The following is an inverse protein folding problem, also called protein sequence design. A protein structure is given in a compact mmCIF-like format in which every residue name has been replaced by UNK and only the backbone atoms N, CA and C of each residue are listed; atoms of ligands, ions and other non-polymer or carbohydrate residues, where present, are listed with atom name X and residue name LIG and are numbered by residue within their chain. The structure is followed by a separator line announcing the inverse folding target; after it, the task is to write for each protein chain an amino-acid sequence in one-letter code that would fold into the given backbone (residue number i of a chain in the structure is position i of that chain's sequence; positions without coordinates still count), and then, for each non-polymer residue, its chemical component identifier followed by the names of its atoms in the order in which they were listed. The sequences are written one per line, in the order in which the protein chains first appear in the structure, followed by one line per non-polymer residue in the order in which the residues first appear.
data_IF_715346723456
#
_entry.id   IF_715346723456
#
_cell.length_a   1.000
_cell.length_b   1.000
_cell.length_c   1.000
_cell.angle_alpha   90.00
_cell.angle_beta   90.00
_cell.angle_gamma   90.00
#
_symmetry.space_group_name_H-M   'P 1'
#
loop_
_entity.id
_entity.type
_entity.pdbx_description
1 polymer ?
#
# COMPACT_ATOMS: atom_id res chain seq x y z
N UNK A 1 -6.04 -25.37 -9.09
CA UNK A 1 -7.49 -25.86 -9.75
C UNK A 1 -8.15 -24.33 -9.94
N UNK A 2 -8.36 -23.93 -10.81
CA UNK A 2 -9.40 -22.55 -11.41
C UNK A 2 -10.10 -22.93 -11.14
N UNK A 3 -11.07 -22.27 -9.59
CA UNK A 3 -12.77 -22.42 -9.39
C UNK A 3 -12.92 -20.81 -10.61
N UNK A 4 -13.37 -21.63 -11.70
CA UNK A 4 -14.35 -20.60 -12.53
C UNK A 4 -15.15 -20.32 -11.54
N UNK A 5 -15.61 -18.99 -11.31
CA UNK A 5 -16.51 -18.90 -10.17
C UNK A 5 -17.68 -18.69 -11.01
N UNK A 6 -18.99 -20.20 -10.75
CA UNK A 6 -19.63 -20.51 -11.68
C UNK A 6 -20.47 -18.86 -12.25
N UNK A 7 -20.96 -19.21 -13.35
CA UNK A 7 -21.23 -17.75 -14.06
C UNK A 7 -22.94 -17.53 -12.68
N UNK A 8 -22.66 -16.64 -12.07
CA UNK A 8 -23.59 -16.00 -11.16
C UNK A 8 -25.05 -15.60 -12.43
N UNK A 9 -25.90 -16.45 -12.18
CA UNK A 9 -27.46 -15.99 -13.10
C UNK A 9 -27.67 -14.68 -12.89
N UNK A 10 -27.55 -13.93 -13.87
CA UNK A 10 -28.52 -12.52 -14.21
C UNK A 10 -29.53 -12.47 -13.61
N UNK A 11 -29.76 -11.27 -12.46
CA UNK A 11 -31.05 -11.03 -12.21
C UNK A 11 -31.94 -10.32 -13.07
N UNK A 12 -33.05 -11.64 -12.92
CA UNK A 12 -34.17 -10.02 -14.35
C UNK A 12 -34.54 -9.27 -13.82
N UNK A 13 -33.99 -8.27 -15.12
CA UNK A 13 -34.20 -6.67 -14.40
C UNK A 13 -33.05 -6.05 -14.07
N UNK A 14 -31.86 -6.68 -13.89
CA UNK A 14 -30.56 -6.10 -13.51
C UNK A 14 -29.57 -6.14 -14.30
N UNK A 15 -29.35 -6.83 -15.50
CA UNK A 15 -28.60 -7.22 -16.68
C UNK A 15 -27.83 -6.33 -17.00
N UNK A 16 -28.07 -4.93 -16.84
CA UNK A 16 -27.50 -3.98 -16.84
C UNK A 16 -26.23 -3.05 -15.82
N UNK A 17 -26.32 -3.79 -14.65
CA UNK A 17 -25.90 -2.95 -13.48
C UNK A 17 -25.42 -3.54 -12.82
N UNK A 18 -23.77 -3.39 -12.39
CA UNK A 18 -22.95 -4.00 -11.18
C UNK A 18 -23.88 -3.83 -10.16
N UNK A 19 -23.91 -5.47 -9.18
CA UNK A 19 -24.16 -5.55 -7.89
C UNK A 19 -23.61 -7.09 -7.34
N UNK A 20 -23.31 -6.97 -6.03
CA UNK A 20 -23.05 -8.71 -5.61
C UNK A 20 -24.31 -8.69 -4.70
N UNK A 21 -23.83 -10.34 -4.88
CA UNK A 21 -24.82 -11.26 -4.01
C UNK A 21 -24.24 -11.26 -2.37
N UNK A 22 -24.64 -10.88 -1.75
CA UNK A 22 -24.29 -11.17 -0.31
C UNK A 22 -25.54 -11.58 0.56
N UNK A 23 -25.28 -13.30 1.08
CA UNK A 23 -26.27 -13.63 1.98
C UNK A 23 -27.65 -13.74 1.48
N UNK A 24 -27.36 -13.83 0.32
CA UNK A 24 -28.50 -14.05 -0.82
C UNK A 24 -29.64 -12.91 -1.15
N UNK A 25 -28.56 -11.66 -0.64
CA UNK A 25 -29.02 -10.17 -0.93
C UNK A 25 -28.68 -9.33 -2.04
N UNK A 26 -29.17 -8.81 -2.79
CA UNK A 26 -28.53 -7.71 -3.79
C UNK A 26 -27.86 -6.32 -3.03
N UNK A 27 -26.93 -6.80 -3.11
CA UNK A 27 -25.95 -5.45 -2.65
C UNK A 27 -25.02 -4.24 -4.01
N UNK A 28 -26.12 -3.27 -4.00
CA UNK A 28 -25.79 -2.04 -5.38
C UNK A 28 -24.66 -1.65 -5.55
N UNK A 29 -23.45 -2.14 -6.56
CA UNK A 29 -21.89 -1.51 -6.54
C UNK A 29 -21.64 -0.70 -7.40
N UNK A 30 -23.08 0.09 -7.45
CA UNK A 30 -22.85 1.31 -8.63
C UNK A 30 -22.37 0.92 -9.88
N UNK A 31 -23.20 1.80 -11.10
CA UNK A 31 -22.31 2.00 -12.58
C UNK A 31 -21.14 1.83 -12.46
N UNK A 32 -20.07 2.06 -11.31
CA UNK A 32 -18.62 1.90 -11.70
C UNK A 32 -18.05 0.91 -11.12
N UNK A 33 -18.78 -0.55 -10.65
CA UNK A 33 -17.94 -1.76 -10.52
C UNK A 33 -16.96 -2.67 -11.20
N UNK A 34 -16.67 -1.49 -12.19
CA UNK A 34 -15.09 -1.56 -12.75
C UNK A 34 -14.40 -0.71 -12.02
N UNK A 35 -14.01 -1.48 -10.55
CA UNK A 35 -13.06 -1.17 -9.88
C UNK A 35 -11.96 -1.59 -10.43
N UNK A 36 -11.19 -0.47 -10.76
CA UNK A 36 -9.57 0.03 -11.04
C UNK A 36 -8.69 -0.97 -9.72
N UNK A 37 -9.69 -2.57 -9.08
CA UNK A 37 -8.69 -3.31 -8.32
C UNK A 37 -8.07 -4.80 -8.64
N UNK A 38 -7.31 -4.37 -8.46
CA UNK A 38 -6.78 -6.44 -9.06
C UNK A 38 -7.31 -7.43 -8.36
N UNK A 39 -8.26 -7.45 -7.50
CA UNK A 39 -9.08 -8.57 -7.07
C UNK A 39 -10.39 -8.18 -7.59
N UNK A 40 -10.87 -7.52 -8.62
CA UNK A 40 -12.19 -7.43 -8.99
C UNK A 40 -12.49 -8.80 -9.85
N UNK A 41 -13.46 -9.55 -9.61
CA UNK A 41 -14.03 -10.79 -9.94
C UNK A 41 -14.25 -10.36 -11.89
N UNK A 42 -15.13 -9.16 -12.13
CA UNK A 42 -15.43 -9.86 -13.43
C UNK A 42 -14.56 -9.13 -14.23
N UNK A 43 -13.83 -8.19 -13.95
CA UNK A 43 -12.68 -7.65 -15.02
C UNK A 43 -11.52 -6.94 -13.86
N UNK A 44 -10.37 -8.01 -13.15
CA UNK A 44 -9.49 -7.59 -12.40
C UNK A 44 -8.72 -6.18 -13.29
N UNK A 45 -8.40 -5.41 -12.79
CA UNK A 45 -7.19 -4.29 -13.30
C UNK A 45 -6.25 -5.03 -12.71
N UNK A 46 -5.42 -4.95 -14.39
CA UNK A 46 -3.69 -5.30 -14.27
C UNK A 46 -2.79 -4.15 -14.55
N UNK A 47 -2.09 -3.56 -13.99
CA UNK A 47 -1.09 -3.31 -14.29
C UNK A 47 -0.16 -3.61 -16.06
N UNK A 48 -0.16 -2.73 -16.99
CA UNK A 48 0.90 -3.16 -17.93
C UNK A 48 2.22 -3.21 -17.07
N UNK A 49 3.20 -4.22 -17.90
CA UNK A 49 4.32 -4.62 -16.93
C UNK A 49 5.60 -3.40 -17.21
N UNK A 50 5.72 -2.75 -16.49
CA UNK A 50 6.64 -1.46 -16.39
C UNK A 50 7.83 -1.87 -16.10
N UNK A 51 9.31 -1.35 -16.33
CA UNK A 51 10.45 -1.59 -15.06
C UNK A 51 10.76 0.18 -15.27
N UNK A 52 10.54 0.20 -13.70
CA UNK A 52 10.88 1.94 -13.38
C UNK A 52 12.75 1.49 -12.98
N UNK A 53 12.57 2.87 -13.02
CA UNK A 53 14.35 3.30 -12.83
C UNK A 53 14.26 3.70 -11.71
N UNK A 54 15.10 3.13 -10.55
CA UNK A 54 15.27 3.26 -9.28
C UNK A 54 15.38 4.90 -8.95
N UNK A 55 16.55 5.10 -9.71
CA UNK A 55 16.45 7.23 -9.75
C UNK A 55 15.38 7.87 -9.76
N UNK A 56 14.94 7.42 -11.14
CA UNK A 56 14.07 8.41 -11.40
C UNK A 56 12.42 8.53 -10.20
N UNK A 57 12.35 6.69 -9.99
CA UNK A 57 11.41 7.04 -8.47
C UNK A 57 11.73 7.76 -7.16
N UNK A 58 13.13 7.93 -7.53
CA UNK A 58 13.32 8.50 -6.26
C UNK A 58 13.51 9.90 -6.42
N UNK A 59 14.03 10.72 -7.52
CA UNK A 59 13.73 12.11 -7.88
C UNK A 59 12.16 12.40 -8.21
N UNK A 60 11.59 11.19 -8.25
CA UNK A 60 9.84 11.61 -8.42
C UNK A 60 9.34 12.12 -7.57
N UNK A 61 9.72 11.06 -6.55
CA UNK A 61 9.04 11.07 -5.08
C UNK A 61 10.03 12.30 -3.87
N UNK A 62 10.73 12.77 -4.19
CA UNK A 62 11.22 13.79 -3.72
C UNK A 62 10.73 15.04 -4.50
N UNK A 63 10.41 14.68 -5.46
CA UNK A 63 9.87 16.26 -6.17
C UNK A 63 7.86 16.17 -5.41
N UNK A 64 7.75 15.12 -5.21
CA UNK A 64 6.18 15.01 -4.17
C UNK A 64 6.25 15.69 -2.88
N UNK A 65 7.33 15.19 -1.84
CA UNK A 65 7.70 15.19 -0.86
C UNK A 65 7.36 16.89 -1.02
N UNK A 66 8.45 17.87 -1.36
CA UNK A 66 8.54 18.57 -1.53
C UNK A 66 7.41 20.30 -2.00
N UNK A 67 6.80 18.93 -2.49
CA UNK A 67 5.35 19.89 -2.97
C UNK A 67 4.07 19.35 -2.21
N UNK A 68 4.22 18.52 -1.10
CA UNK A 68 3.09 18.07 -0.50
C UNK A 68 3.02 18.87 0.61
N UNK A 69 1.41 19.54 0.38
CA UNK A 69 0.84 20.35 1.76
C UNK A 69 0.17 19.98 2.55
N UNK A 70 0.07 18.50 2.11
CA UNK A 70 -1.12 17.73 3.53
C UNK A 70 -0.40 16.35 3.83
N UNK A 71 -0.79 16.52 5.12
CA UNK A 71 -0.34 14.74 5.22
C UNK A 71 -0.99 14.30 6.45
N UNK A 72 -1.62 13.50 5.70
CA UNK A 72 -2.94 12.19 6.17
C UNK A 72 -1.85 10.71 6.84
N UNK A 73 -2.44 10.32 8.36
CA UNK A 73 -2.11 9.09 8.25
C UNK A 73 -0.62 9.43 8.83
N UNK A 74 0.30 8.51 8.36
CA UNK A 74 1.74 8.04 9.18
C UNK A 74 2.31 9.06 8.17
N UNK A 75 1.99 10.06 6.77
CA UNK A 75 2.97 10.88 6.20
C UNK A 75 2.63 11.93 7.75
N UNK A 76 1.90 12.10 7.99
CA UNK A 76 2.48 12.99 9.36
C UNK A 76 3.15 13.14 10.28
N UNK A 77 3.30 11.41 10.51
CA UNK A 77 4.56 10.59 11.55
C UNK A 77 6.17 10.81 11.09
N UNK A 78 6.00 10.57 9.25
CA UNK A 78 7.02 11.32 8.57
C UNK A 78 7.53 12.97 8.58
N UNK A 79 6.22 13.26 8.65
CA UNK A 79 6.71 14.98 8.86
C UNK A 79 6.82 15.14 10.06
N UNK A 80 6.94 14.29 11.18
CA UNK A 80 7.31 14.71 12.61
C UNK A 80 5.88 15.56 13.46
N UNK A 81 4.85 15.26 12.49
CA UNK A 81 3.73 15.30 13.19
C UNK A 81 3.28 14.30 14.44
N UNK A 82 2.59 14.99 15.59
CA UNK A 82 2.11 13.43 16.26
C UNK A 82 0.80 12.43 15.85
N UNK A 83 1.11 11.54 16.11
CA UNK A 83 -0.37 10.66 14.97
C UNK A 83 -1.46 11.30 16.06
N UNK A 84 -2.45 10.50 15.86
CA UNK A 84 -3.87 10.21 16.59
C UNK A 84 -3.38 9.01 17.49
N UNK A 85 -3.86 8.97 18.67
CA UNK A 85 -4.13 7.71 19.37
C UNK A 85 -5.39 7.01 19.25
N UNK A 86 -5.09 5.43 18.50
CA UNK A 86 -3.61 4.64 19.37
C UNK A 86 -2.62 4.71 18.67
N UNK A 87 -2.53 5.24 17.46
CA UNK A 87 -1.22 5.25 16.98
C UNK A 87 -0.27 5.92 17.19
N UNK A 88 -0.10 6.89 17.81
CA UNK A 88 0.90 7.74 18.37
C UNK A 88 1.86 6.63 19.73
N UNK A 89 1.35 5.64 20.53
CA UNK A 89 1.54 4.64 20.99
C UNK A 89 2.29 3.84 20.43
N UNK A 90 2.27 3.50 19.23
CA UNK A 90 2.86 2.70 18.62
C UNK A 90 4.26 3.01 17.59
N UNK A 91 4.27 5.00 17.54
CA UNK A 91 5.66 5.53 17.38
C UNK A 91 6.98 4.54 17.30
N UNK A 92 7.24 4.11 18.48
CA UNK A 92 8.65 3.40 18.34
C UNK A 92 8.79 2.15 17.73
N UNK A 93 7.81 1.66 16.96
CA UNK A 93 7.51 0.07 16.38
C UNK A 93 7.43 0.87 14.92
N UNK A 94 6.81 1.82 14.43
CA UNK A 94 7.31 2.81 13.27
C UNK A 94 8.21 3.23 13.05
N UNK A 95 8.84 3.80 13.78
CA UNK A 95 10.36 4.11 14.05
C UNK A 95 11.63 2.81 13.59
N UNK A 96 11.03 2.01 14.59
CA UNK A 96 11.78 0.92 13.89
C UNK A 96 12.09 -0.06 12.69
N UNK A 97 10.86 0.35 11.89
CA UNK A 97 10.73 -0.18 10.69
C UNK A 97 11.88 0.75 9.64
N UNK A 98 11.59 1.85 9.86
CA UNK A 98 12.48 3.41 9.19
C UNK A 98 13.68 3.08 9.63
N UNK A 99 14.27 3.04 10.98
CA UNK A 99 15.87 2.67 11.09
C UNK A 99 16.18 1.05 10.39
N UNK A 100 15.74 0.24 10.16
CA UNK A 100 15.94 -0.65 9.85
C UNK A 100 16.18 -0.92 8.32
N UNK A 101 14.94 -0.06 7.67
CA UNK A 101 14.95 0.20 6.01
C UNK A 101 16.22 0.94 5.58
N UNK A 102 16.58 2.34 6.58
CA UNK A 102 17.55 3.15 6.20
C UNK A 102 18.96 2.37 6.21
N UNK A 103 19.22 1.70 7.97
CA UNK A 103 20.01 0.44 7.57
C UNK A 103 21.00 -0.50 6.52
N UNK A 104 19.63 -0.75 5.77
CA UNK A 104 19.21 -1.74 4.59
C UNK A 104 19.95 -2.94 5.43
N UNK A 105 19.09 -3.29 6.95
CA UNK A 105 19.55 -4.37 7.57
C UNK A 105 17.98 -5.12 7.28
N UNK A 106 17.77 -6.32 6.56
CA UNK A 106 16.42 -6.87 6.33
C UNK A 106 15.90 -8.14 7.43
N UNK A 107 17.19 -8.58 8.61
CA UNK A 107 16.09 -9.01 9.52
C UNK A 107 15.85 -8.00 11.21
N UNK A 108 16.31 -6.49 11.14
CA UNK A 108 15.72 -5.60 12.03
C UNK A 108 14.63 -5.16 11.02
N UNK A 109 14.58 -5.29 9.88
CA UNK A 109 12.99 -4.95 8.91
C UNK A 109 11.83 -5.89 9.22
N UNK A 110 12.29 -7.25 9.26
CA UNK A 110 11.56 -8.19 9.13
C UNK A 110 10.98 -7.86 10.90
N UNK A 111 11.67 -8.11 11.61
CA UNK A 111 11.43 -7.99 13.26
C UNK A 111 10.61 -6.79 13.41
N UNK A 112 10.91 -5.81 12.52
CA UNK A 112 9.84 -4.38 13.25
C UNK A 112 8.45 -4.56 11.97
N UNK A 113 8.76 -5.19 10.91
CA UNK A 113 7.52 -5.14 10.39
C UNK A 113 6.56 -6.37 10.72
N UNK A 114 7.00 -7.21 11.37
CA UNK A 114 5.93 -8.49 12.30
C UNK A 114 5.41 -7.43 13.33
N UNK A 115 6.22 -6.09 13.73
CA UNK A 115 4.84 -5.76 15.25
C UNK A 115 4.60 -4.38 14.72
N UNK A 116 4.31 -4.15 13.53
CA UNK A 116 3.17 -3.15 13.38
C UNK A 116 2.19 -3.81 12.20
N UNK A 117 2.19 -4.90 11.73
CA UNK A 117 1.37 -5.86 11.00
C UNK A 117 -0.01 -5.78 11.94
N UNK A 118 -1.39 -5.48 11.34
CA UNK A 118 -2.58 -4.82 12.32
C UNK A 118 -2.47 -4.11 12.95
N UNK A 119 -1.35 -3.28 12.90
CA UNK A 119 -1.40 -1.53 13.81
C UNK A 119 -2.34 -0.78 13.00
N UNK A 120 -3.21 -0.36 14.01
CA UNK A 120 -4.54 0.80 13.34
C UNK A 120 -6.12 0.23 13.20
N UNK A 121 -6.92 1.03 12.39
CA UNK A 121 -8.31 0.79 12.84
C UNK A 121 -8.89 0.58 11.50
N UNK A 122 -9.79 -0.40 11.26
CA UNK A 122 -10.44 0.12 10.01
C UNK A 122 -10.05 -1.35 9.16
N UNK A 123 -10.77 -1.47 8.32
CA UNK A 123 -10.75 -2.40 6.80
C UNK A 123 -9.31 -2.74 6.40
N UNK A 124 -8.53 -1.90 6.45
CA UNK A 124 -6.93 -1.70 6.17
C UNK A 124 -6.04 -0.62 7.24
N UNK A 125 -5.69 -1.54 8.11
CA UNK A 125 -4.78 -1.03 9.35
C UNK A 125 -3.69 -0.04 8.62
N UNK A 126 -3.35 1.04 9.33
CA UNK A 126 -2.46 1.78 9.30
C UNK A 126 -0.83 1.09 8.77
N UNK A 127 -0.85 0.30 9.72
CA UNK A 127 0.93 -0.89 9.48
C UNK A 127 0.50 -1.58 8.53
N UNK A 128 -0.57 -2.14 8.17
CA UNK A 128 -0.54 -3.06 6.71
C UNK A 128 -0.50 -2.45 5.56
N UNK A 129 -0.73 -1.34 5.51
CA UNK A 129 -0.76 0.21 4.30
C UNK A 129 0.72 0.23 4.34
N UNK A 130 1.18 0.86 5.56
CA UNK A 130 2.33 1.19 5.26
C UNK A 130 3.49 0.05 4.76
N UNK A 131 3.33 -1.30 5.45
CA UNK A 131 4.14 -2.08 4.91
C UNK A 131 3.98 -2.85 3.38
N UNK A 132 2.68 -2.39 3.01
CA UNK A 132 2.01 -2.54 1.55
C UNK A 132 2.77 -1.63 0.70
N UNK A 133 2.85 -0.17 0.97
CA UNK A 133 3.68 0.25 0.08
C UNK A 133 4.99 0.15 0.53
N UNK A 134 5.54 -0.19 1.27
CA UNK A 134 7.32 -0.81 1.58
C UNK A 134 7.43 -1.81 0.28
N UNK A 135 6.42 -3.00 0.66
CA UNK A 135 7.08 -4.29 -0.28
C UNK A 135 6.40 -3.94 -2.00
N UNK A 136 5.18 -2.80 -2.08
CA UNK A 136 5.11 -2.85 -2.89
C UNK A 136 6.54 -1.93 -4.46
N UNK A 137 6.44 -1.06 -3.31
CA UNK A 137 7.84 -0.46 -3.62
C UNK A 137 9.44 -1.14 -3.86
N UNK A 138 9.45 -2.17 -3.30
CA UNK A 138 10.43 -3.19 -2.82
C UNK A 138 10.36 -3.85 -3.97
N UNK A 139 9.82 -4.55 -4.90
CA UNK A 139 9.24 -5.10 -5.63
C UNK A 139 9.44 -4.56 -7.04
N UNK A 140 9.12 -3.08 -7.17
CA UNK A 140 9.58 -2.58 -8.36
C UNK A 140 10.84 -1.36 -8.12
N UNK A 141 11.30 -1.57 -7.25
CA UNK A 141 12.82 -1.25 -6.87
C UNK A 141 13.39 -1.59 -5.69
N UNK A 142 13.92 -3.23 -6.31
CA UNK A 142 14.52 -4.25 -5.38
C UNK A 142 15.80 -3.79 -4.45
N UNK A 143 15.71 -3.72 -3.64
CA UNK A 143 17.57 -3.86 -2.61
C UNK A 143 17.95 -5.12 -3.22
N UNK A 144 18.92 -4.76 -3.60
CA UNK A 144 19.95 -5.88 -4.78
C UNK A 144 19.98 -7.16 -3.47
N UNK A 145 20.78 -6.67 -2.10
CA UNK A 145 21.49 -7.65 -1.24
C UNK A 145 20.26 -8.28 -0.87
N UNK A 146 18.65 -8.16 -0.93
CA UNK A 146 17.67 -8.65 0.16
C UNK A 146 17.49 -9.89 -0.90
N UNK A 147 17.39 -9.65 -2.37
CA UNK A 147 16.91 -10.65 -3.37
C UNK A 147 16.50 -12.09 -2.90
N UNK A 148 17.86 -12.33 -2.92
CA UNK A 148 17.76 -14.25 -1.90
C UNK A 148 16.25 -14.54 -1.06
N UNK A 149 16.51 -13.57 0.04
CA UNK A 149 16.00 -13.81 1.53
C UNK A 149 14.69 -13.03 1.23
N UNK A 150 14.41 -12.24 0.34
CA UNK A 150 12.82 -11.57 0.38
C UNK A 150 11.41 -12.52 0.82
N UNK A 151 11.73 -14.02 -0.65
CA UNK A 151 11.02 -14.61 -0.36
C UNK A 151 10.77 -15.73 0.57
N UNK A 152 11.63 -15.46 1.46
CA UNK A 152 11.43 -16.54 2.89
C UNK A 152 10.76 -15.26 3.81
N UNK A 153 11.10 -13.71 3.38
CA UNK A 153 10.56 -13.08 4.44
C UNK A 153 8.76 -12.53 3.86
N UNK A 154 8.64 -12.84 2.81
CA UNK A 154 7.31 -12.68 2.44
C UNK A 154 6.42 -13.69 2.90
N UNK A 155 6.88 -14.94 3.07
CA UNK A 155 6.37 -15.77 3.39
C UNK A 155 6.04 -15.96 4.83
N UNK A 156 6.76 -15.52 5.65
CA UNK A 156 6.14 -15.06 7.00
C UNK A 156 5.77 -13.96 7.52
N UNK A 157 5.87 -13.30 6.91
CA UNK A 157 5.04 -11.73 6.87
C UNK A 157 3.01 -12.32 6.33
N UNK A 158 3.08 -13.05 5.34
CA UNK A 158 1.85 -13.79 5.40
C UNK A 158 1.29 -14.83 6.24
N UNK A 159 1.91 -15.71 6.67
CA UNK A 159 1.56 -16.47 8.25
C UNK A 159 1.40 -15.60 9.42
N UNK A 160 1.77 -14.84 9.38
CA UNK A 160 1.40 -13.35 10.87
C UNK A 160 0.29 -12.84 10.39
N UNK A 161 0.18 -12.42 8.97
CA UNK A 161 -0.91 -11.53 8.90
C UNK A 161 -2.50 -12.19 8.92
N UNK A 162 -2.46 -13.80 8.95
CA UNK A 162 -3.63 -14.41 9.31
C UNK A 162 -4.21 -14.39 10.67
N UNK A 163 -2.99 -13.83 11.31
CA UNK A 163 -3.39 -13.77 12.97
C UNK A 163 -3.29 -11.97 13.44
N UNK A 164 -2.90 -11.58 12.91
CA UNK A 164 -2.71 -9.60 13.19
C UNK A 164 -3.56 -9.31 12.44
N UNK A 165 -4.04 -9.35 11.44
CA UNK A 165 -5.03 -8.08 10.71
C UNK A 165 -6.16 -9.03 10.02
N UNK A 166 -7.25 -7.82 9.46
CA UNK A 166 -8.84 -9.44 8.64
C UNK A 166 -8.19 -9.69 7.60
N UNK A 167 -9.14 -10.15 7.30
CA UNK A 167 -8.46 -11.14 5.59
C UNK A 167 -8.54 -10.58 4.57
N UNK A 168 -9.33 -9.18 4.48
CA UNK A 168 -9.07 -8.23 3.50
C UNK A 168 -8.20 -7.29 3.49
N UNK A 169 -7.54 -7.08 4.48
CA UNK A 169 -6.23 -6.63 4.79
C UNK A 169 -5.05 -7.45 4.52
N UNK A 170 -4.68 -8.74 5.09
CA UNK A 170 -4.20 -9.42 4.70
C UNK A 170 -4.04 -9.94 3.22
N UNK A 171 -5.03 -9.73 2.25
CA UNK A 171 -4.95 -10.41 0.70
C UNK A 171 -4.60 -8.88 0.27
N UNK A 172 -4.81 -7.39 0.60
CA UNK A 172 -4.43 -6.98 -0.09
C UNK A 172 -3.01 -6.56 0.32
N UNK A 173 -2.21 -6.67 1.37
CA UNK A 173 -1.20 -7.03 1.74
C UNK A 173 0.09 -7.81 0.99
N UNK A 174 -0.61 -8.93 0.48
CA UNK A 174 -0.17 -10.35 -0.67
C UNK A 174 -0.12 -9.34 -1.87
N UNK A 175 -1.01 -8.79 -2.44
CA UNK A 175 -0.81 -8.51 -3.92
C UNK A 175 0.06 -7.47 -3.40
N UNK A 176 0.20 -6.51 -2.99
CA UNK A 176 1.38 -5.31 -2.82
C UNK A 176 2.98 -6.33 -2.75
N UNK A 177 2.82 -7.04 -1.85
CA UNK A 177 4.29 -8.13 -2.01
C UNK A 177 4.80 -8.92 -3.07
N UNK A 178 3.75 -8.72 -3.99
CA UNK A 178 4.00 -9.49 -5.69
C UNK A 178 3.70 -8.05 -6.77
N UNK A 179 3.98 -6.69 -5.93
CA UNK A 179 4.11 -5.25 -6.72
C UNK A 179 2.77 -5.55 -7.61
N UNK A 180 1.37 -5.75 -7.00
CA UNK A 180 0.45 -5.12 -7.33
C UNK A 180 -0.11 -4.51 -6.71
N UNK A 181 -1.49 -3.76 -6.87
CA UNK A 181 -2.12 -2.59 -6.21
C UNK A 181 -3.06 -2.58 -6.80
N UNK A 182 -4.12 -1.65 -6.54
CA UNK A 182 -4.93 -0.40 -7.25
C UNK A 182 -4.32 0.20 -8.22
N UNK A 183 -5.04 1.07 -8.95
CA UNK A 183 -4.08 1.58 -10.47
C UNK A 183 -3.75 2.82 -9.14
N UNK A 184 -4.18 3.49 -8.54
CA UNK A 184 -3.66 4.83 -8.07
C UNK A 184 -2.11 4.58 -7.90
N UNK A 185 -1.74 3.52 -6.65
CA UNK A 185 -0.81 3.32 -6.43
C UNK A 185 0.47 3.16 -7.71
N UNK A 186 0.22 2.47 -8.66
CA UNK A 186 0.58 2.49 -10.08
C UNK A 186 0.78 3.80 -10.83
N UNK A 187 -0.59 4.41 -11.00
CA UNK A 187 -0.23 5.89 -11.28
C UNK A 187 0.87 6.94 -10.67
N UNK A 188 1.60 6.74 -9.45
CA UNK A 188 2.21 7.24 -8.30
C UNK A 188 3.54 7.07 -9.43
N UNK A 189 3.82 6.05 -9.35
CA UNK A 189 5.36 5.25 -9.70
C UNK A 189 5.07 5.94 -11.42
N UNK A 190 4.01 5.70 -12.04
CA UNK A 190 4.30 6.19 -13.37
C UNK A 190 4.25 7.51 -13.56
N UNK A 191 3.97 8.53 -12.77
CA UNK A 191 4.39 9.95 -12.22
C UNK A 191 5.45 10.62 -12.33
N UNK A 192 5.82 9.45 -10.83
CA UNK A 192 7.89 9.49 -10.14
C UNK A 192 8.68 9.18 -11.74
N UNK A 193 8.48 8.07 -12.25
CA UNK A 193 8.94 7.84 -13.43
C UNK A 193 9.28 9.08 -14.45
N UNK A 194 7.69 9.93 -14.65
CA UNK A 194 8.11 10.60 -15.24
C UNK A 194 8.70 12.28 -15.09
N UNK A 195 8.95 11.99 -13.89
CA UNK A 195 9.26 13.64 -12.93
C UNK A 195 8.59 14.68 -13.07
N UNK A 196 7.28 15.00 -13.94
CA UNK A 196 6.74 16.32 -14.07
C UNK A 196 5.81 16.43 -12.67
N UNK A 197 5.93 17.81 -12.40
CA UNK A 197 5.19 18.35 -10.82
C UNK A 197 3.72 17.98 -10.98
N UNK A 198 3.31 18.37 -12.19
CA UNK A 198 1.35 18.72 -12.17
C UNK A 198 1.22 17.05 -12.07
N UNK A 199 1.31 15.88 -13.03
CA UNK A 199 1.34 14.74 -12.40
C UNK A 199 1.87 13.72 -11.63
N UNK A 200 3.01 14.51 -11.36
CA UNK A 200 3.13 13.62 -9.73
C UNK A 200 1.83 14.45 -8.65
N UNK A 201 1.55 15.80 -8.59
CA UNK A 201 0.90 16.15 -7.74
C UNK A 201 -0.48 15.57 -7.78
N UNK A 202 -0.82 15.45 -9.19
CA UNK A 202 -2.30 14.83 -9.47
C UNK A 202 -2.60 13.44 -8.85
N UNK A 203 -1.44 12.45 -9.49
CA UNK A 203 -1.23 10.92 -9.07
C UNK A 203 -1.07 10.77 -7.06
N UNK A 204 -0.56 11.89 -6.62
CA UNK A 204 -0.43 11.75 -5.10
C UNK A 204 -1.74 12.16 -4.72
N UNK A 205 -2.17 13.61 -5.09
CA UNK A 205 -3.53 13.65 -4.35
C UNK A 205 -4.77 12.61 -4.27
N UNK A 206 -4.80 11.69 -5.64
CA UNK A 206 -5.82 10.47 -6.03
C UNK A 206 -5.36 9.70 -5.09
N UNK A 207 -4.27 9.46 -4.34
CA UNK A 207 -3.89 8.14 -3.75
C UNK A 207 -4.22 8.54 -2.24
N UNK A 208 -3.95 10.15 -1.68
CA UNK A 208 -4.24 10.72 -0.14
C UNK A 208 -5.16 10.57 -0.23
N UNK A 209 -5.92 10.46 -1.21
CA UNK A 209 -7.66 10.59 -1.33
C UNK A 209 -8.16 8.98 -0.74
N UNK A 210 -7.46 8.14 -1.15
CA UNK A 210 -8.05 6.89 -0.95
C UNK A 210 -8.00 6.38 0.73
N UNK A 211 -9.43 5.83 0.68
CA UNK A 211 -9.60 5.41 1.90
C UNK A 211 -9.46 6.89 3.04
N UNK A 212 -9.59 5.84 4.51
CA UNK A 212 -9.69 7.49 5.18
C UNK A 212 -8.30 7.99 5.74
N UNK A 213 -6.95 6.97 5.93
CA UNK A 213 -5.80 7.49 6.15
C UNK A 213 -4.58 6.47 4.94
N UNK A 214 -5.20 5.53 4.04
CA UNK A 214 -4.70 4.47 3.54
C UNK A 214 -3.81 4.62 2.45
N UNK A 215 -4.35 5.62 1.64
CA UNK A 215 -3.38 6.43 0.75
C UNK A 215 -2.71 6.95 1.64
N UNK A 216 -2.29 7.74 2.71
CA UNK A 216 -1.24 7.82 2.96
C UNK A 216 -0.73 7.28 3.45
N UNK A 217 -0.98 6.35 4.52
CA UNK A 217 0.06 5.44 4.64
C UNK A 217 0.76 4.48 4.10
N UNK A 218 0.51 4.26 2.70
CA UNK A 218 0.90 3.58 1.61
C UNK A 218 1.92 4.36 1.38
N UNK A 219 1.79 5.68 1.20
CA UNK A 219 2.82 7.28 0.35
C UNK A 219 3.74 6.95 1.23
N UNK A 220 3.49 7.08 2.66
CA UNK A 220 4.38 6.81 3.69
C UNK A 220 5.58 5.56 3.80
N UNK A 221 4.91 4.40 3.46
CA UNK A 221 5.60 3.42 3.13
C UNK A 221 6.45 3.71 1.73
N UNK A 222 6.26 3.72 1.16
CA UNK A 222 6.71 4.45 -0.45
C UNK A 222 7.99 5.29 -0.06
N UNK A 223 8.13 6.46 0.69
CA UNK A 223 8.88 7.50 0.95
C UNK A 223 10.19 6.76 1.73
N UNK A 224 9.51 6.25 2.42
CA UNK A 224 10.90 5.32 3.30
C UNK A 224 11.51 4.40 2.54
N UNK A 225 10.86 3.29 2.08
CA UNK A 225 11.24 2.30 0.87
C UNK A 225 12.39 2.92 0.02
N UNK A 226 12.09 4.50 -0.50
CA UNK A 226 13.30 5.21 -1.19
C UNK A 226 13.65 5.97 -0.71
N UNK A 227 14.36 5.85 0.59
CA UNK A 227 14.45 7.08 1.51
C UNK A 227 14.64 8.53 1.09
N UNK A 228 13.62 8.66 0.93
CA UNK A 228 13.42 9.87 1.00
C UNK A 228 13.03 11.16 2.15
N UNK A 229 12.56 10.14 3.24
CA UNK A 229 12.10 10.86 4.39
C UNK A 229 12.78 10.07 5.65
N UNK A 230 13.56 10.91 7.04
CA UNK A 230 13.68 10.28 8.10
C UNK A 230 12.01 10.69 9.02
N UNK A 231 11.79 9.32 9.51
CA UNK A 231 10.95 10.45 10.84
C UNK A 231 12.16 10.86 12.02
N UNK A 232 11.49 12.55 12.37
CA UNK A 232 12.37 12.90 13.27
C UNK A 232 13.07 11.69 14.90
N UNK A 233 14.12 11.93 14.93
CA UNK A 233 14.75 11.68 15.93
C UNK A 233 14.09 11.90 17.04
N UNK A 234 13.60 10.62 17.96
CA UNK A 234 12.76 10.83 19.42
C UNK A 234 13.14 11.32 19.73
N UNK A 235 12.48 12.95 19.94
CA UNK A 235 13.11 14.13 21.25
C UNK A 235 12.27 13.30 22.66
N UNK A 236 13.81 12.33 23.39
CA UNK A 236 13.12 12.24 24.69
C UNK A 236 12.97 13.39 25.64
#
# INVERSE_FOLDING_TARGET
MNLVAPDLQAVPGFETTDYALLDGRIVWTGSNARTDHPRNLAHPWQAEPVTYGAQALRSGAALAWQGMDTHIGLLGWLAGQRLVFPLEVARPRLNAVALALRARDLAAFEVAALRVLGLGNGLTPSGDDLLGGIFFTLAHAPIAAWHSAMSCVHARIRSAAERATNPISAALLDDLMRGSSYRVLHDVFDAFQVGEPGPITDAVDRLVRLGASSGGDMLAGVFLALQICEPPADTL
#
